data_IF_708799841366
#
_entry.id   IF_708799841366
#
_cell.length_a   1.000
_cell.length_b   1.000
_cell.length_c   1.000
_cell.angle_alpha   90.00
_cell.angle_beta   90.00
_cell.angle_gamma   90.00
#
_symmetry.space_group_name_H-M   'P 1'
#
loop_
_entity.id
_entity.type
_entity.pdbx_description
1 polymer ?
#
# COMPACT_ATOMS: atom_id res chain seq x y z
N UNK A 1 37.90 -40.70 -56.72
CA UNK A 1 37.38 -39.96 -56.90
C UNK A 1 36.50 -39.64 -55.70
N UNK A 2 36.93 -38.92 -54.58
CA UNK A 2 36.44 -38.61 -53.11
C UNK A 2 35.77 -37.16 -53.22
N UNK A 3 34.57 -37.12 -52.82
CA UNK A 3 33.63 -36.58 -52.42
C UNK A 3 33.91 -35.79 -51.39
N UNK A 4 34.10 -34.50 -51.41
CA UNK A 4 34.43 -33.90 -49.69
C UNK A 4 32.88 -33.36 -49.83
N UNK A 5 32.02 -33.34 -48.87
CA UNK A 5 30.58 -32.84 -48.46
C UNK A 5 31.05 -31.42 -47.81
N UNK A 6 31.02 -30.44 -47.95
CA UNK A 6 30.65 -29.24 -47.23
C UNK A 6 29.72 -29.00 -46.08
N UNK A 7 29.82 -29.24 -45.12
CA UNK A 7 28.46 -29.02 -44.50
C UNK A 7 28.47 -27.53 -43.90
N UNK A 8 27.90 -26.64 -44.33
CA UNK A 8 27.61 -25.33 -44.38
C UNK A 8 26.58 -25.15 -42.93
N UNK A 9 27.14 -25.06 -41.26
CA UNK A 9 26.70 -24.94 -40.24
C UNK A 9 25.93 -23.40 -40.22
N UNK A 10 24.63 -23.08 -40.70
CA UNK A 10 24.15 -21.77 -40.19
C UNK A 10 23.91 -21.96 -38.65
N UNK A 11 24.87 -20.79 -38.42
CA UNK A 11 24.65 -20.52 -36.61
C UNK A 11 23.51 -19.36 -36.47
N UNK A 12 22.06 -19.47 -36.36
CA UNK A 12 21.18 -18.64 -36.33
C UNK A 12 21.82 -17.67 -34.73
N UNK A 13 22.35 -16.89 -34.73
CA UNK A 13 22.25 -15.94 -33.66
C UNK A 13 21.32 -15.03 -32.88
N UNK A 14 20.28 -16.63 -32.08
CA UNK A 14 19.28 -15.78 -31.74
C UNK A 14 19.84 -14.67 -30.49
N UNK A 15 19.34 -13.60 -30.98
CA UNK A 15 19.41 -12.04 -29.81
C UNK A 15 18.54 -12.41 -28.59
N UNK A 16 18.90 -12.94 -28.00
CA UNK A 16 18.25 -13.01 -26.71
C UNK A 16 17.59 -11.72 -26.17
N UNK A 17 16.56 -11.45 -26.67
CA UNK A 17 16.14 -10.07 -26.12
C UNK A 17 15.76 -10.21 -24.91
N UNK A 18 16.84 -9.60 -24.34
CA UNK A 18 16.55 -9.36 -22.67
C UNK A 18 15.69 -8.56 -22.30
N UNK A 19 14.02 -9.10 -22.06
CA UNK A 19 13.34 -8.38 -21.05
C UNK A 19 13.68 -7.57 -19.97
N UNK A 20 13.27 -6.37 -20.07
CA UNK A 20 13.71 -5.30 -19.32
C UNK A 20 13.06 -4.70 -18.69
N UNK A 21 12.82 -6.04 -17.57
CA UNK A 21 12.53 -6.53 -17.00
C UNK A 21 12.54 -5.74 -15.45
N UNK A 22 12.03 -5.14 -14.55
CA UNK A 22 12.12 -4.70 -13.19
C UNK A 22 11.08 -5.29 -12.36
N UNK A 23 11.76 -5.86 -11.48
CA UNK A 23 10.33 -6.40 -10.28
C UNK A 23 9.71 -5.03 -9.46
N UNK A 24 9.81 -4.11 -9.58
CA UNK A 24 9.74 -2.93 -8.92
C UNK A 24 10.06 -1.84 -9.20
N UNK A 25 8.72 -0.86 -9.97
CA UNK A 25 8.75 0.23 -10.51
C UNK A 25 8.32 1.94 -9.66
N UNK A 26 9.25 2.52 -10.13
CA UNK A 26 8.49 4.09 -9.16
C UNK A 26 8.34 5.10 -10.53
N UNK A 27 7.38 5.28 -10.04
CA UNK A 27 6.36 6.93 -10.75
C UNK A 27 6.14 7.80 -10.48
N UNK A 28 6.80 9.00 -11.42
CA UNK A 28 6.31 10.20 -10.44
C UNK A 28 5.68 11.25 -11.65
N UNK A 29 5.25 12.35 -11.73
CA UNK A 29 5.24 13.15 -12.27
C UNK A 29 6.29 13.81 -12.64
N UNK A 30 6.31 14.78 -13.74
CA UNK A 30 7.86 15.75 -14.09
C UNK A 30 7.92 16.80 -12.97
N UNK A 31 6.68 16.81 -12.57
CA UNK A 31 7.30 18.08 -11.41
C UNK A 31 7.45 17.49 -9.76
N UNK A 32 6.75 15.87 -9.32
CA UNK A 32 7.74 16.09 -8.54
C UNK A 32 9.16 15.27 -8.72
N UNK A 33 9.26 14.48 -9.61
CA UNK A 33 10.62 14.10 -10.22
C UNK A 33 11.32 15.11 -10.38
N UNK A 34 11.20 16.16 -10.56
CA UNK A 34 12.22 17.27 -10.41
C UNK A 34 12.32 17.96 -9.74
N UNK A 35 11.97 18.09 -8.20
CA UNK A 35 11.88 18.56 -7.17
C UNK A 35 12.96 18.10 -6.44
N UNK A 36 14.11 18.91 -6.22
CA UNK A 36 14.85 18.02 -5.41
C UNK A 36 14.84 17.27 -3.96
N UNK A 37 13.94 17.80 -2.95
CA UNK A 37 13.24 17.25 -2.12
C UNK A 37 12.44 15.21 -2.21
N UNK A 38 11.98 15.75 -2.98
CA UNK A 38 11.02 14.72 -3.65
C UNK A 38 11.84 13.62 -4.39
N UNK A 39 13.06 14.20 -5.04
CA UNK A 39 13.85 13.14 -5.57
C UNK A 39 14.57 12.44 -4.76
N UNK A 40 14.85 12.63 -3.58
CA UNK A 40 15.04 12.03 -1.83
C UNK A 40 13.99 10.66 -1.73
N UNK A 41 13.15 11.18 -1.93
CA UNK A 41 11.86 10.38 -2.01
C UNK A 41 12.20 9.07 -3.07
N UNK A 42 12.18 9.40 -3.98
CA UNK A 42 12.58 8.07 -4.86
C UNK A 42 13.58 7.23 -5.00
N UNK A 43 15.04 8.32 -4.79
CA UNK A 43 16.20 7.42 -4.56
C UNK A 43 16.13 6.82 -3.39
N UNK A 44 15.17 6.95 -2.38
CA UNK A 44 15.25 6.02 -1.30
C UNK A 44 14.98 4.66 -1.47
N UNK A 45 13.21 4.95 -2.49
CA UNK A 45 12.67 3.59 -2.64
C UNK A 45 13.92 2.59 -3.98
N UNK A 46 14.59 3.33 -5.04
CA UNK A 46 15.37 3.02 -5.67
C UNK A 46 16.15 1.78 -5.32
N UNK A 47 17.09 2.88 -3.95
CA UNK A 47 18.03 2.16 -3.30
C UNK A 47 17.51 0.81 -2.51
N UNK A 48 16.30 1.32 -2.08
CA UNK A 48 15.60 -0.39 -1.03
C UNK A 48 15.42 -1.58 -1.46
N UNK A 49 15.35 -1.28 -3.43
CA UNK A 49 14.36 -2.78 -4.25
C UNK A 49 15.77 -2.87 -5.22
N UNK A 50 16.42 -3.94 -5.00
CA UNK A 50 17.01 -4.43 -6.58
C UNK A 50 16.38 -4.70 -7.94
N UNK A 51 16.59 -4.15 -8.37
CA UNK A 51 16.48 -4.21 -10.09
C UNK A 51 15.27 -2.91 -10.21
N UNK A 52 15.06 -2.02 -9.14
CA UNK A 52 14.27 -1.32 -9.24
C UNK A 52 14.30 -0.20 -10.45
N UNK A 53 13.24 0.42 -11.20
CA UNK A 53 13.37 1.36 -12.05
C UNK A 53 12.67 2.52 -11.52
N UNK A 54 12.78 3.84 -12.30
CA UNK A 54 12.27 4.90 -12.20
C UNK A 54 11.61 5.34 -13.46
N UNK A 55 10.17 5.49 -13.77
CA UNK A 55 10.01 6.62 -14.92
C UNK A 55 9.06 7.81 -14.39
N UNK A 56 9.04 8.47 -15.54
CA UNK A 56 8.63 10.22 -15.16
C UNK A 56 7.14 9.93 -16.32
N UNK A 57 6.25 10.52 -15.71
CA UNK A 57 4.98 11.12 -16.46
C UNK A 57 4.97 12.08 -16.77
N UNK A 58 4.26 13.51 -17.48
CA UNK A 58 3.80 14.43 -18.41
C UNK A 58 3.02 14.44 -16.69
N UNK A 59 2.75 15.88 -16.10
CA UNK A 59 2.03 16.29 -15.15
C UNK A 59 0.67 16.08 -15.10
N UNK A 60 0.08 14.97 -14.64
CA UNK A 60 -1.63 14.95 -14.39
C UNK A 60 -1.95 13.66 -15.76
N UNK A 61 -1.05 13.30 -16.04
CA UNK A 61 -0.97 12.47 -17.23
C UNK A 61 -0.41 11.04 -17.10
N UNK A 62 -0.38 9.86 -15.62
CA UNK A 62 0.07 9.26 -15.83
C UNK A 62 -0.06 7.70 -17.28
N UNK A 63 -1.30 7.73 -17.81
CA UNK A 63 -1.38 7.32 -18.76
C UNK A 63 -0.58 7.35 -19.82
N UNK A 64 0.59 8.06 -20.07
CA UNK A 64 1.34 8.22 -21.39
C UNK A 64 2.80 7.63 -20.57
N UNK A 65 2.69 6.80 -19.88
CA UNK A 65 3.66 5.93 -19.81
C UNK A 65 3.44 4.32 -19.85
N UNK A 66 2.07 4.05 -20.49
CA UNK A 66 1.67 2.74 -20.67
C UNK A 66 2.52 2.05 -21.18
N UNK A 67 3.42 2.23 -22.50
CA UNK A 67 3.77 1.50 -23.56
C UNK A 67 4.90 1.19 -22.88
N UNK A 68 5.54 1.95 -21.70
CA UNK A 68 7.06 1.69 -21.33
C UNK A 68 6.91 0.41 -20.42
N UNK A 69 5.56 0.95 -19.52
CA UNK A 69 5.08 -0.73 -18.18
C UNK A 69 4.77 -1.49 -18.79
N UNK A 70 3.91 -1.53 -19.76
CA UNK A 70 3.78 -2.86 -20.73
C UNK A 70 5.48 -3.46 -21.30
N UNK A 71 6.64 -3.58 -21.56
CA UNK A 71 7.41 -3.92 -21.59
C UNK A 71 8.07 -4.25 -20.61
N UNK A 72 8.19 -3.72 -19.45
CA UNK A 72 8.78 -3.83 -17.77
C UNK A 72 8.06 -4.69 -17.46
N UNK A 73 6.43 -5.11 -17.00
CA UNK A 73 5.56 -5.83 -16.81
C UNK A 73 5.85 -6.10 -15.16
N UNK A 74 6.09 -5.02 -14.31
CA UNK A 74 6.52 -4.53 -12.93
C UNK A 74 5.60 -5.34 -12.01
N UNK A 75 5.71 -6.57 -10.98
CA UNK A 75 4.70 -7.18 -10.35
C UNK A 75 4.38 -5.79 -8.97
N UNK A 76 5.59 -4.15 -8.47
CA UNK A 76 4.91 -3.90 -7.95
C UNK A 76 5.20 -2.37 -8.58
N UNK A 77 4.34 -1.76 -8.27
CA UNK A 77 4.18 0.18 -8.77
C UNK A 77 3.86 0.78 -7.48
N UNK A 78 4.84 1.67 -7.78
CA UNK A 78 4.92 2.75 -6.66
C UNK A 78 4.67 4.41 -7.02
N UNK A 79 3.31 4.78 -6.95
CA UNK A 79 3.36 5.84 -7.49
C UNK A 79 3.70 7.32 -6.42
N UNK A 80 4.87 7.91 -6.71
CA UNK A 80 5.42 8.86 -5.71
C UNK A 80 4.80 10.22 -6.25
N UNK A 81 4.20 11.10 -5.21
CA UNK A 81 3.46 12.11 -5.37
C UNK A 81 3.24 12.87 -4.01
N UNK A 82 3.15 14.16 -4.36
CA UNK A 82 2.65 15.34 -3.66
C UNK A 82 1.22 15.57 -3.69
N UNK A 83 1.12 15.50 -2.16
CA UNK A 83 -0.18 15.85 -1.81
C UNK A 83 -0.97 16.55 -2.66
N UNK A 84 -0.64 17.62 -3.51
CA UNK A 84 -1.72 18.07 -4.21
C UNK A 84 -2.25 17.29 -5.19
N UNK A 85 -1.36 16.71 -5.88
CA UNK A 85 -1.37 16.15 -7.35
C UNK A 85 -2.58 14.55 -6.36
N UNK A 86 -2.65 14.19 -5.16
CA UNK A 86 -3.38 12.79 -4.79
C UNK A 86 -5.09 13.04 -5.15
N UNK A 87 -5.32 13.35 -6.35
CA UNK A 87 -6.61 13.80 -6.56
C UNK A 87 -7.40 12.39 -6.88
N UNK A 88 -8.87 12.36 -6.43
CA UNK A 88 -10.15 11.50 -6.93
C UNK A 88 -9.50 11.14 -8.23
N UNK A 89 -9.16 12.12 -9.41
CA UNK A 89 -9.18 12.01 -10.73
C UNK A 89 -7.87 11.23 -11.23
N UNK A 90 -6.48 11.66 -10.29
CA UNK A 90 -5.43 11.49 -10.69
C UNK A 90 -5.16 9.53 -10.19
N UNK A 91 -5.70 9.24 -8.84
CA UNK A 91 -6.40 7.86 -8.39
C UNK A 91 -6.95 6.72 -9.22
N UNK A 92 -7.99 7.82 -10.03
CA UNK A 92 -9.08 7.07 -11.23
C UNK A 92 -8.21 6.79 -12.34
N UNK A 93 -7.15 7.58 -12.80
CA UNK A 93 -6.27 7.16 -14.18
C UNK A 93 -5.37 6.27 -13.56
N UNK A 94 -4.42 6.38 -12.76
CA UNK A 94 -3.67 5.02 -11.86
C UNK A 94 -4.73 3.91 -11.97
N UNK A 95 -5.66 3.97 -11.63
CA UNK A 95 -6.51 2.52 -11.69
C UNK A 95 -6.76 2.00 -12.89
N UNK A 96 -7.37 2.69 -13.75
CA UNK A 96 -7.03 2.37 -15.37
C UNK A 96 -5.98 2.63 -15.70
N UNK A 97 -4.94 2.83 -16.17
CA UNK A 97 -3.34 2.59 -16.15
C UNK A 97 -3.14 1.11 -16.12
N UNK A 98 -3.40 0.80 -14.69
CA UNK A 98 -2.58 -0.27 -14.23
C UNK A 98 -3.58 -1.61 -14.09
N UNK A 99 -4.86 -1.59 -15.37
CA UNK A 99 -5.67 -2.10 -15.67
C UNK A 99 -5.76 -2.80 -17.54
N UNK A 100 -4.61 -1.57 -18.03
CA UNK A 100 -4.69 -1.76 -19.11
C UNK A 100 -3.05 -2.02 -19.26
N UNK A 101 -2.26 -2.76 -18.69
CA UNK A 101 -1.10 -3.08 -19.11
C UNK A 101 -1.00 -4.51 -20.09
N UNK A 102 -2.39 -5.62 -20.09
CA UNK A 102 -2.87 -6.71 -20.72
C UNK A 102 -4.36 -5.88 -21.01
N UNK A 103 -4.52 -7.09 -21.58
CA UNK A 103 -6.07 -7.97 -22.12
C UNK A 103 -7.04 -7.75 -21.31
N UNK A 104 -6.79 -8.53 -20.28
CA UNK A 104 -7.69 -8.47 -19.30
C UNK A 104 -8.05 -7.54 -18.34
N UNK A 105 -9.53 -7.83 -17.52
CA UNK A 105 -9.88 -6.80 -17.01
C UNK A 105 -9.03 -6.80 -15.71
N UNK A 106 -8.46 -7.33 -14.95
CA UNK A 106 -7.31 -7.13 -13.57
C UNK A 106 -6.48 -6.20 -13.56
N UNK A 107 -6.12 -6.08 -12.40
CA UNK A 107 -5.14 -5.20 -12.13
C UNK A 107 -3.68 -6.26 -12.24
N UNK A 108 -2.66 -5.55 -13.49
CA UNK A 108 -1.75 -5.93 -13.56
C UNK A 108 -0.35 -6.46 -12.73
N UNK A 109 -0.63 -5.38 -11.96
CA UNK A 109 0.65 -4.94 -10.98
C UNK A 109 0.19 -4.41 -9.29
N UNK A 110 0.76 -4.52 -8.69
CA UNK A 110 0.12 -4.45 -7.61
C UNK A 110 1.15 -3.26 -7.14
N UNK A 111 -0.03 -2.10 -6.48
CA UNK A 111 0.16 -1.13 -6.84
C UNK A 111 -0.56 -0.06 -5.43
N UNK A 112 0.39 1.27 -5.36
CA UNK A 112 0.27 1.87 -4.19
C UNK A 112 1.10 3.54 -4.42
N UNK A 113 0.44 4.39 -3.88
CA UNK A 113 0.96 5.63 -3.85
C UNK A 113 1.36 5.87 -2.68
N UNK A 114 2.43 6.38 -2.77
CA UNK A 114 3.30 7.01 -1.79
C UNK A 114 3.26 8.46 -1.60
N UNK A 115 3.03 9.46 -0.77
CA UNK A 115 2.83 10.91 -0.33
C UNK A 115 3.01 10.84 1.10
N UNK A 116 2.64 12.22 1.24
CA UNK A 116 3.30 12.67 3.03
C UNK A 116 2.52 14.15 2.86
N UNK A 117 2.21 14.35 4.24
CA UNK A 117 2.29 16.01 3.97
C UNK A 117 3.37 17.12 3.69
N UNK A 118 4.71 16.48 3.60
CA UNK A 118 5.68 16.79 2.88
C UNK A 118 6.19 15.84 2.66
N UNK A 119 7.82 16.33 1.78
CA UNK A 119 8.81 15.22 1.21
C UNK A 119 9.59 14.57 2.47
N UNK A 120 9.99 14.68 3.98
CA UNK A 120 10.07 14.76 4.90
C UNK A 120 9.93 13.42 5.40
N UNK A 121 8.06 13.58 5.54
CA UNK A 121 7.09 12.63 6.28
C UNK A 121 7.22 11.30 4.78
N UNK A 122 7.00 11.73 3.53
CA UNK A 122 7.48 10.59 2.36
C UNK A 122 8.72 9.95 2.98
N UNK A 123 9.68 10.71 2.96
CA UNK A 123 11.29 10.02 3.40
C UNK A 123 11.66 9.07 4.11
N UNK A 124 10.78 9.23 5.40
CA UNK A 124 10.80 8.96 6.52
C UNK A 124 9.91 7.56 6.12
N UNK A 125 8.74 7.42 5.37
CA UNK A 125 7.94 6.30 4.85
C UNK A 125 8.82 5.03 4.11
N UNK A 126 9.58 5.99 2.45
CA UNK A 126 10.27 5.51 1.95
C UNK A 126 11.90 4.63 2.14
N UNK A 127 12.21 5.32 3.82
CA UNK A 127 13.31 4.50 4.25
C UNK A 127 13.12 3.56 5.51
N UNK A 128 11.77 3.18 6.01
CA UNK A 128 11.13 1.86 6.44
C UNK A 128 11.73 0.91 5.92
N UNK A 129 13.00 -0.04 6.29
CA UNK A 129 12.98 -1.04 5.99
C UNK A 129 12.41 -2.85 6.12
N UNK A 130 12.06 -2.23 7.72
CA UNK A 130 11.83 -3.44 8.55
C UNK A 130 10.09 -3.40 8.29
N UNK A 131 9.46 -4.76 8.22
CA UNK A 131 8.03 -4.92 8.24
C UNK A 131 7.39 -4.17 9.24
N UNK A 132 6.04 -3.61 9.18
CA UNK A 132 6.00 -3.17 10.36
C UNK A 132 5.00 -4.47 11.39
N UNK A 133 5.26 -4.73 11.98
CA UNK A 133 5.06 -5.71 13.18
C UNK A 133 4.01 -5.36 13.93
N UNK A 134 2.57 -5.61 13.96
CA UNK A 134 1.60 -5.27 14.78
C UNK A 134 1.46 -6.63 15.86
N UNK A 135 1.81 -5.96 16.99
CA UNK A 135 1.35 -7.02 18.34
C UNK A 135 0.42 -6.54 19.09
N UNK A 136 -0.52 -5.42 19.32
CA UNK A 136 -1.05 -4.84 19.53
C UNK A 136 -2.02 -3.87 19.18
N UNK A 137 -3.50 -4.68 18.88
CA UNK A 137 -4.68 -3.83 18.70
C UNK A 137 -5.52 -3.86 19.23
N UNK A 138 -6.26 -2.44 19.13
CA UNK A 138 -7.45 -1.66 19.91
C UNK A 138 -8.50 -1.65 18.35
N UNK A 139 -9.87 -1.77 18.66
CA UNK A 139 -10.72 -1.94 17.52
C UNK A 139 -12.32 -1.64 18.30
N UNK A 140 -12.82 -0.43 17.77
CA UNK A 140 -14.36 -0.24 17.69
C UNK A 140 -15.78 -1.19 17.18
N UNK A 141 -14.34 -2.23 16.60
CA UNK A 141 -15.30 -3.68 16.19
C UNK A 141 -15.13 -4.89 16.60
N UNK A 142 -15.17 -5.86 16.42
CA UNK A 142 -15.35 -7.47 16.48
C UNK A 142 -14.18 -7.79 15.48
N UNK A 143 -12.44 -7.78 16.18
CA UNK A 143 -11.42 -8.58 15.42
C UNK A 143 -11.13 -9.53 16.06
N UNK A 144 -10.32 -10.73 15.14
CA UNK A 144 -9.67 -11.55 15.35
C UNK A 144 -8.38 -11.56 16.49
N UNK A 145 -8.46 -11.85 17.94
CA UNK A 145 -7.34 -11.47 18.52
C UNK A 145 -6.16 -12.66 19.07
N UNK A 146 -6.83 -13.81 18.47
CA UNK A 146 -5.85 -14.82 18.42
C UNK A 146 -4.71 -14.49 17.81
N UNK A 147 -4.85 -13.79 16.50
CA UNK A 147 -3.32 -13.63 15.64
C UNK A 147 -2.63 -12.35 16.35
N UNK A 148 -3.12 -11.49 17.59
CA UNK A 148 -1.85 -10.62 17.95
C UNK A 148 -1.37 -11.17 19.57
N UNK A 149 -1.08 -10.85 19.64
CA UNK A 149 0.22 -10.93 21.36
C UNK A 149 -0.64 -9.92 22.30
N UNK A 150 -1.78 -8.92 22.43
CA UNK A 150 -2.46 -8.16 22.74
C UNK A 150 -3.46 -7.39 22.43
N UNK A 151 -4.47 -7.18 22.72
CA UNK A 151 -5.69 -6.60 21.86
C UNK A 151 -6.43 -6.35 22.66
N UNK A 152 -7.82 -5.57 22.42
CA UNK A 152 -8.78 -5.11 22.78
C UNK A 152 -9.86 -4.62 21.81
N UNK A 153 -10.80 -5.16 22.08
CA UNK A 153 -12.09 -4.37 20.92
C UNK A 153 -13.22 -4.54 22.04
N UNK A 154 -14.13 -3.23 21.56
CA UNK A 154 -15.52 -2.85 21.67
C UNK A 154 -16.46 -3.00 21.27
N UNK A 155 -17.45 -3.86 21.23
CA UNK A 155 -18.72 -4.63 20.47
C UNK A 155 -19.51 -3.43 19.80
N UNK A 156 -19.42 -3.21 18.23
CA UNK A 156 -20.42 -2.19 18.54
C UNK A 156 -21.97 -2.75 17.77
N UNK A 157 -22.07 -3.99 17.89
CA UNK A 157 -23.30 -4.23 17.63
C UNK A 157 -24.20 -4.93 18.89
N UNK A 158 -23.23 -5.39 20.07
CA UNK A 158 -23.59 -5.66 21.37
C UNK A 158 -23.25 -4.83 22.44
N UNK A 159 -24.43 -4.44 23.02
CA UNK A 159 -24.11 -3.30 24.05
C UNK A 159 -23.48 -3.33 25.58
N UNK A 160 -22.41 -2.96 25.78
CA UNK A 160 -21.39 -3.38 26.83
C UNK A 160 -20.65 -4.67 26.64
N UNK A 161 -20.60 -5.03 25.69
CA UNK A 161 -19.42 -5.83 25.48
C UNK A 161 -18.08 -5.38 24.81
N UNK A 162 -16.66 -5.77 25.80
CA UNK A 162 -15.69 -5.69 25.55
C UNK A 162 -14.99 -7.45 25.24
N UNK A 163 -13.94 -7.55 24.41
CA UNK A 163 -12.96 -8.71 24.32
C UNK A 163 -11.88 -8.02 24.81
N UNK A 164 -10.83 -8.68 25.70
CA UNK A 164 -9.57 -8.52 25.85
C UNK A 164 -8.41 -9.79 25.69
N UNK A 165 -7.60 -9.47 25.27
CA UNK A 165 -6.60 -10.41 25.38
C UNK A 165 -5.11 -9.97 25.97
N UNK A 166 -4.77 -10.42 27.35
CA UNK A 166 -3.45 -9.54 27.62
C UNK A 166 -2.28 -10.68 26.47
N UNK A 167 -1.07 -10.64 26.82
CA UNK A 167 0.03 -11.31 26.10
C UNK A 167 0.19 -12.74 27.03
N UNK A 168 0.35 -13.83 26.34
CA UNK A 168 -0.09 -15.13 26.26
C UNK A 168 -1.29 -15.83 27.51
N UNK A 169 -2.25 -15.12 26.70
CA UNK A 169 -3.60 -15.27 27.17
C UNK A 169 -4.28 -15.45 26.37
N UNK A 170 -5.84 -16.15 26.89
CA UNK A 170 -6.57 -16.39 25.24
C UNK A 170 -7.25 -15.18 25.46
N UNK A 171 -8.09 -14.89 24.69
CA UNK A 171 -9.10 -13.57 24.87
C UNK A 171 -10.11 -13.93 25.39
N UNK A 172 -10.74 -12.39 26.48
CA UNK A 172 -11.96 -12.92 27.36
C UNK A 172 -12.93 -11.45 27.29
N UNK A 173 -14.18 -11.93 27.05
CA UNK A 173 -15.04 -11.40 26.95
C UNK A 173 -15.56 -11.02 29.09
N UNK A 174 -15.43 -9.33 28.75
CA UNK A 174 -15.77 -8.17 29.71
C UNK A 174 -17.14 -7.59 29.66
N UNK A 175 -17.59 -6.88 30.80
CA UNK A 175 -18.60 -6.25 31.05
C UNK A 175 -18.18 -4.88 30.82
N UNK A 176 -18.28 -3.95 29.98
CA UNK A 176 -17.83 -2.49 29.82
C UNK A 176 -19.12 -1.93 30.00
N UNK A 177 -19.16 -0.31 29.61
CA UNK A 177 -20.54 0.88 29.48
C UNK A 177 -21.30 0.45 28.39
N UNK A 178 -22.50 0.91 28.16
CA UNK A 178 -23.86 0.79 27.51
C UNK A 178 -23.34 1.58 26.83
N UNK A 179 -22.91 2.65 26.84
CA UNK A 179 -22.22 3.57 25.92
C UNK A 179 -20.79 3.25 25.65
N UNK A 180 -20.09 2.58 24.53
CA UNK A 180 -18.70 2.57 24.40
C UNK A 180 -17.80 3.78 24.16
N UNK A 181 -18.25 5.09 23.23
CA UNK A 181 -17.80 5.95 23.38
C UNK A 181 -16.85 6.49 23.71
N UNK A 182 -16.70 7.09 25.14
CA UNK A 182 -16.50 7.27 25.92
C UNK A 182 -14.89 6.23 26.52
N UNK A 183 -15.19 5.04 26.44
CA UNK A 183 -13.92 3.94 26.82
C UNK A 183 -13.07 3.81 25.34
N UNK A 184 -13.72 3.80 24.54
CA UNK A 184 -13.28 3.69 23.35
C UNK A 184 -12.27 5.15 22.94
N UNK A 185 -12.38 6.51 23.39
CA UNK A 185 -11.58 7.28 22.96
C UNK A 185 -10.30 7.19 23.78
N UNK A 186 -10.66 6.62 25.35
CA UNK A 186 -9.54 6.19 26.65
C UNK A 186 -8.89 5.74 25.81
N UNK A 187 -9.16 4.38 25.18
CA UNK A 187 -8.39 3.24 24.46
C UNK A 187 -7.71 3.56 23.79
N UNK A 188 -7.58 4.57 22.72
CA UNK A 188 -7.15 5.40 21.52
C UNK A 188 -5.99 6.32 22.51
N UNK A 189 -6.17 6.55 23.48
CA UNK A 189 -5.17 7.90 23.63
C UNK A 189 -4.25 7.23 24.97
N UNK A 190 -4.66 5.69 25.80
CA UNK A 190 -3.87 4.97 26.70
C UNK A 190 -3.41 4.12 26.25
N UNK A 191 -3.80 3.12 25.50
CA UNK A 191 -3.53 1.84 25.61
C UNK A 191 -2.26 1.63 24.33
N UNK A 192 -2.29 2.87 23.53
CA UNK A 192 -1.17 2.85 22.64
C UNK A 192 -1.12 1.88 21.15
N UNK A 193 -2.48 1.55 21.28
CA UNK A 193 -2.15 0.54 19.89
C UNK A 193 -1.46 0.52 18.80
N UNK A 194 -0.47 -0.32 18.33
CA UNK A 194 -0.15 -0.17 17.15
C UNK A 194 -1.15 0.13 15.84
N UNK A 195 -2.37 -0.94 16.06
CA UNK A 195 -3.30 -0.64 14.53
C UNK A 195 -4.58 -0.37 15.53
N UNK A 196 -5.70 0.98 14.89
CA UNK A 196 -6.91 0.50 15.00
C UNK A 196 -7.38 0.64 14.55
N UNK A 197 -9.06 -0.44 15.16
CA UNK A 197 -9.54 -0.85 13.61
C UNK A 197 -10.85 -0.41 13.60
N UNK A 198 -11.82 0.09 13.07
CA UNK A 198 -13.21 0.58 13.29
C UNK A 198 -13.81 0.10 11.87
N UNK A 199 -15.21 -0.18 11.87
CA UNK A 199 -16.30 0.32 11.39
C UNK A 199 -17.60 0.87 11.91
N UNK A 200 -17.91 1.53 11.23
CA UNK A 200 -18.64 2.55 11.19
C UNK A 200 -18.87 4.19 10.15
N UNK A 201 -19.51 4.53 10.44
CA UNK A 201 -20.07 5.72 9.69
C UNK A 201 -19.21 6.70 9.98
N UNK A 202 -18.67 7.91 9.49
CA UNK A 202 -17.69 8.93 9.57
C UNK A 202 -18.52 10.22 8.64
N UNK A 203 -18.39 11.24 8.55
CA UNK A 203 -18.31 12.27 8.37
C UNK A 203 -17.25 13.56 8.51
N UNK A 204 -16.77 14.42 8.37
CA UNK A 204 -15.51 15.72 8.13
C UNK A 204 -15.75 15.85 9.75
N UNK A 205 -16.45 15.56 10.35
CA UNK A 205 -16.35 16.09 11.65
C UNK A 205 -17.07 15.08 12.75
N UNK A 206 -17.44 14.13 12.30
CA UNK A 206 -18.12 13.26 13.41
C UNK A 206 -17.30 11.50 12.47
N UNK A 207 -17.06 10.79 13.83
CA UNK A 207 -16.67 9.79 13.74
C UNK A 207 -17.66 8.66 14.27
N UNK A 208 -18.58 7.86 14.02
CA UNK A 208 -19.46 6.71 14.91
C UNK A 208 -18.63 5.59 14.99
N UNK A 209 -18.28 5.44 15.94
CA UNK A 209 -17.52 4.01 16.24
C UNK A 209 -18.23 3.31 17.78
N UNK A 210 -17.78 1.92 17.87
CA UNK A 210 -18.37 1.45 19.03
C UNK A 210 -19.72 1.39 18.89
N UNK A 211 -20.21 0.94 20.11
CA UNK A 211 -21.82 0.94 20.40
C UNK A 211 -22.05 2.48 21.42
N UNK A 212 -23.23 2.95 20.60
CA UNK A 212 -23.65 4.04 20.99
C UNK A 212 -25.06 4.11 20.94
N UNK A 213 -25.84 5.17 22.11
CA UNK A 213 -27.27 4.86 21.45
C UNK A 213 -27.91 6.07 20.67
N UNK A 214 -26.51 6.86 19.85
CA UNK A 214 -26.79 7.58 18.72
C UNK A 214 -26.28 6.91 17.55
N UNK A 215 -26.19 6.14 17.46
CA UNK A 215 -25.61 5.14 16.53
C UNK A 215 -27.34 3.79 16.02
N UNK A 216 -28.18 4.12 17.03
CA UNK A 216 -28.90 3.19 16.94
C UNK A 216 -30.14 3.51 16.54
#
# INVERSE_FOLDING_TARGET
>A
MRFASFFLAWIFLIKIVQADSANYLVLSSESTGSDPEWVKVINALESKYESSKVIRFPDGSPEAVLEKIRKIRPRYTCFVAKHPEVTRAMVTKIHQLTRSIDDDPYTDTIWGILTGYDSENALSIAKTREPLTIERVASGTEVALDHCLEGVWHCELKKGKIVRKNRNQNPIELKGPADSTEALAKTLTEYQAQLFVTSGHATERGWQIGFSYRNG
#
